data_IF_835836825943
#
_entry.id   IF_835836825943
#
_cell.length_a   1.000
_cell.length_b   1.000
_cell.length_c   1.000
_cell.angle_alpha   90.00
_cell.angle_beta   90.00
_cell.angle_gamma   90.00
#
_symmetry.space_group_name_H-M   'P 1'
#
loop_
_entity.id
_entity.type
_entity.pdbx_description
1 polymer ?
#
# COMPACT_ATOMS: atom_id res chain seq x y z
N UNK A 1 -40.27 16.69 -0.85
CA UNK A 1 -38.69 16.74 -0.99
C UNK A 1 -38.05 16.21 -2.13
N UNK A 2 -37.50 17.45 -2.43
CA UNK A 2 -36.86 17.39 -3.83
C UNK A 2 -35.43 16.57 -3.59
N UNK A 3 -35.25 15.65 -4.65
CA UNK A 3 -34.09 14.90 -4.41
C UNK A 3 -32.79 15.72 -4.63
N UNK A 4 -31.94 16.15 -3.76
CA UNK A 4 -31.07 16.66 -3.95
C UNK A 4 -30.14 16.36 -5.48
N UNK A 5 -30.23 17.16 -6.38
CA UNK A 5 -29.23 16.24 -7.55
C UNK A 5 -28.15 16.35 -7.20
N UNK A 6 -27.58 15.24 -7.20
CA UNK A 6 -26.03 15.47 -6.72
C UNK A 6 -25.32 15.48 -7.29
N UNK A 7 -24.63 16.57 -6.28
CA UNK A 7 -23.48 17.11 -7.29
C UNK A 7 -22.17 16.42 -7.98
N UNK A 8 -21.08 16.79 -9.29
CA UNK A 8 -20.89 15.99 -10.08
C UNK A 8 -19.72 15.58 -9.46
N UNK A 9 -18.73 14.57 -9.21
CA UNK A 9 -17.70 14.25 -9.02
C UNK A 9 -16.53 14.71 -9.55
N UNK A 10 -15.59 15.44 -8.58
CA UNK A 10 -14.62 16.39 -9.59
C UNK A 10 -13.55 15.15 -9.55
N UNK A 11 -12.93 15.32 -10.40
CA UNK A 11 -11.12 14.48 -10.47
C UNK A 11 -10.56 14.38 -9.30
N UNK A 12 -10.20 15.35 -8.89
CA UNK A 12 -9.62 15.45 -7.31
C UNK A 12 -10.08 14.34 -5.95
N UNK A 13 -11.60 15.19 -6.06
CA UNK A 13 -12.42 14.11 -5.25
C UNK A 13 -12.32 12.35 -5.87
N UNK A 14 -12.43 12.27 -7.09
CA UNK A 14 -12.27 10.63 -7.23
C UNK A 14 -10.95 10.45 -6.98
N UNK A 15 -9.85 10.92 -7.06
CA UNK A 15 -8.36 10.84 -6.43
C UNK A 15 -8.20 10.53 -5.15
N UNK A 16 -8.92 11.38 -4.16
CA UNK A 16 -8.91 11.13 -2.94
C UNK A 16 -9.45 10.35 -2.70
N UNK A 17 -10.72 9.53 -2.79
CA UNK A 17 -11.64 8.75 -2.84
C UNK A 17 -10.83 7.44 -3.38
N UNK A 18 -10.02 7.35 -4.37
CA UNK A 18 -9.07 6.10 -4.93
C UNK A 18 -7.75 5.93 -3.91
N UNK A 19 -7.55 7.12 -3.13
CA UNK A 19 -6.49 6.61 -2.19
C UNK A 19 -7.18 5.83 -1.31
N UNK A 20 -7.99 6.40 -0.31
CA UNK A 20 -8.37 6.23 0.42
C UNK A 20 -8.75 4.48 0.13
N UNK A 21 -9.30 3.73 -1.19
CA UNK A 21 -10.22 2.36 -1.35
C UNK A 21 -8.06 1.62 -1.19
N UNK A 22 -6.81 2.09 -1.96
CA UNK A 22 -5.59 1.73 -1.46
C UNK A 22 -5.02 1.56 -0.25
N UNK A 23 -5.98 2.67 0.81
CA UNK A 23 -5.61 2.58 2.42
C UNK A 23 -6.31 1.83 2.98
N UNK A 24 -7.79 1.60 2.81
CA UNK A 24 -8.57 0.87 3.53
C UNK A 24 -8.96 -0.12 3.16
N UNK A 25 -9.06 -1.48 4.07
CA UNK A 25 -9.52 -2.84 3.81
C UNK A 25 -11.09 -2.72 3.43
N UNK A 26 -10.86 -3.62 2.24
CA UNK A 26 -12.57 -3.40 1.54
C UNK A 26 -13.60 -3.76 2.98
N UNK A 27 -13.79 -4.70 4.08
CA UNK A 27 -14.65 -4.34 4.70
C UNK A 27 -14.87 -3.19 5.75
N UNK A 28 -13.86 -2.47 5.46
CA UNK A 28 -14.00 -1.01 6.53
C UNK A 28 -14.82 0.02 5.00
N UNK A 29 -14.71 -0.48 4.21
CA UNK A 29 -15.54 0.72 2.52
C UNK A 29 -16.77 1.15 3.28
N UNK A 30 -17.43 1.02 4.41
CA UNK A 30 -18.86 1.94 4.77
C UNK A 30 -18.95 2.84 5.04
N UNK A 31 -20.33 3.69 5.31
CA UNK A 31 -20.74 4.71 5.66
C UNK A 31 -20.85 4.81 7.33
N UNK A 32 -20.13 4.09 8.33
CA UNK A 32 -20.37 3.89 9.43
C UNK A 32 -18.69 4.26 9.63
N UNK A 33 -17.41 3.67 9.10
CA UNK A 33 -16.23 3.94 9.10
C UNK A 33 -15.77 5.72 9.67
N UNK A 34 -15.15 5.76 10.95
CA UNK A 34 -15.03 7.62 11.02
C UNK A 34 -14.21 7.76 9.97
N UNK A 35 -13.45 7.23 9.37
CA UNK A 35 -12.43 7.79 8.74
C UNK A 35 -13.27 8.16 7.16
N UNK A 36 -13.84 7.60 6.89
CA UNK A 36 -15.05 7.80 5.63
C UNK A 36 -15.90 9.10 6.11
N UNK A 37 -16.52 9.46 7.34
CA UNK A 37 -16.98 10.17 7.48
C UNK A 37 -16.47 11.24 7.79
N UNK A 38 -14.81 11.63 8.19
CA UNK A 38 -14.25 13.02 8.28
C UNK A 38 -13.86 13.01 6.99
N UNK A 39 -13.41 12.30 6.12
CA UNK A 39 -13.04 12.78 4.66
C UNK A 39 -14.52 13.16 3.89
N UNK A 40 -15.89 12.68 3.95
CA UNK A 40 -16.56 12.94 3.47
C UNK A 40 -17.22 14.47 3.55
N UNK A 41 -17.04 14.53 5.07
CA UNK A 41 -17.48 16.04 5.61
C UNK A 41 -16.47 17.03 5.25
N UNK A 42 -15.10 16.54 4.96
CA UNK A 42 -14.47 17.89 4.21
C UNK A 42 -14.63 17.65 3.17
N UNK A 43 -14.60 17.19 2.14
CA UNK A 43 -14.94 16.70 0.71
C UNK A 43 -16.63 17.68 0.71
N UNK A 44 -17.32 18.07 1.07
CA UNK A 44 -18.49 18.86 1.28
C UNK A 44 -19.53 17.53 0.72
N UNK A 45 -19.42 16.27 1.15
CA UNK A 45 -20.14 14.86 0.81
C UNK A 45 -20.87 13.96 1.82
N UNK A 46 -21.68 13.21 1.45
CA UNK A 46 -22.41 12.48 2.68
C UNK A 46 -21.23 11.22 2.69
N UNK A 47 -21.10 10.62 4.01
CA UNK A 47 -20.35 9.46 4.17
C UNK A 47 -20.66 8.06 3.49
N UNK A 48 -22.10 8.23 2.69
CA UNK A 48 -22.53 7.20 1.85
C UNK A 48 -21.93 7.13 0.34
N UNK A 49 -22.09 8.47 0.09
CA UNK A 49 -21.86 8.81 -0.96
C UNK A 49 -20.00 8.21 -1.44
N UNK A 50 -19.65 8.74 -0.57
CA UNK A 50 -18.12 8.42 -0.01
C UNK A 50 -17.86 6.94 -0.10
N UNK A 51 -18.00 6.55 0.55
CA UNK A 51 -18.75 4.51 1.09
C UNK A 51 -19.13 3.91 -0.62
N UNK A 52 -20.02 4.44 -1.58
CA UNK A 52 -20.23 3.95 -2.77
C UNK A 52 -19.33 4.02 -3.55
N UNK A 53 -18.75 5.46 -3.96
CA UNK A 53 -17.62 5.43 -4.45
C UNK A 53 -16.38 4.48 -3.99
N UNK A 54 -15.76 4.14 -3.15
CA UNK A 54 -14.96 3.07 -2.64
C UNK A 54 -15.43 1.90 -3.21
N UNK A 55 -16.54 1.64 -2.72
CA UNK A 55 -17.33 0.34 -3.11
C UNK A 55 -17.40 0.36 -4.87
N UNK A 56 -17.62 1.37 -5.90
CA UNK A 56 -17.02 1.17 -7.58
C UNK A 56 -16.28 0.94 -7.60
N UNK A 57 -14.67 1.70 -6.75
CA UNK A 57 -13.17 1.39 -7.11
C UNK A 57 -13.12 -0.18 -7.05
N UNK A 58 -13.70 -0.77 -5.79
CA UNK A 58 -13.78 -2.55 -5.43
C UNK A 58 -13.90 -3.20 -6.39
N UNK A 59 -14.97 -2.44 -7.44
CA UNK A 59 -15.83 -3.38 -8.36
C UNK A 59 -14.99 -3.62 -9.40
N UNK A 60 -13.84 -2.69 -9.50
CA UNK A 60 -12.75 -2.86 -10.67
C UNK A 60 -11.67 -3.55 -10.47
N UNK A 61 -11.09 -3.63 -8.95
CA UNK A 61 -10.01 -4.38 -8.14
C UNK A 61 -10.05 -6.23 -9.22
N UNK A 62 -9.13 -6.75 -9.78
CA UNK A 62 -8.97 -7.60 -10.33
C UNK A 62 -8.91 -8.74 -9.38
N UNK A 63 -8.07 -8.40 -8.14
CA UNK A 63 -7.66 -9.45 -6.78
C UNK A 63 -8.98 -9.76 -6.57
N UNK A 64 -9.88 -8.59 -5.67
CA UNK A 64 -11.51 -8.78 -5.53
C UNK A 64 -12.10 -9.63 -6.52
N UNK A 65 -12.08 -9.16 -7.28
CA UNK A 65 -12.92 -10.42 -8.75
C UNK A 65 -12.27 -11.88 -8.65
N UNK A 66 -11.04 -12.00 -8.47
CA UNK A 66 -10.36 -13.16 -8.30
C UNK A 66 -10.95 -13.99 -7.26
N UNK A 67 -10.98 -13.57 -6.06
CA UNK A 67 -11.97 -13.49 -4.84
C UNK A 67 -13.03 -13.97 -4.76
N UNK A 68 -14.01 -13.80 -5.75
CA UNK A 68 -15.39 -14.22 -6.07
C UNK A 68 -16.10 -12.67 -5.15
N UNK A 69 -15.19 -11.89 -4.89
CA UNK A 69 -15.89 -10.70 -4.12
C UNK A 69 -16.29 -9.59 -5.64
N UNK A 70 -17.65 -9.49 -6.15
CA UNK A 70 -18.13 -8.85 -6.66
C UNK A 70 -18.69 -7.22 -5.98
N UNK A 71 -17.89 -6.03 -6.42
CA UNK A 71 -18.24 -5.13 -5.95
C UNK A 71 -19.80 -4.38 -6.48
N UNK A 72 -20.63 -3.01 -6.26
CA UNK A 72 -21.42 -2.80 -6.73
C UNK A 72 -21.12 -2.32 -8.38
N UNK A 73 -21.90 -2.94 -9.31
CA UNK A 73 -21.43 -2.83 -10.59
C UNK A 73 -22.31 -1.22 -10.91
N UNK A 74 -22.13 -0.44 -10.37
CA UNK A 74 -22.39 0.95 -10.71
C UNK A 74 -21.33 1.69 -11.30
N UNK A 75 -20.05 1.23 -11.21
CA UNK A 75 -18.64 2.44 -11.81
C UNK A 75 -18.95 3.30 -13.08
N UNK A 76 -19.44 4.04 -12.75
CA UNK A 76 -19.29 5.33 -13.72
C UNK A 76 -18.20 5.27 -14.45
N UNK A 77 -18.44 5.61 -16.25
CA UNK A 77 -17.35 5.73 -17.10
C UNK A 77 -15.79 6.27 -16.54
N UNK A 78 -15.79 7.69 -15.59
CA UNK A 78 -14.87 8.42 -15.41
C UNK A 78 -14.24 7.77 -13.85
N UNK A 79 -14.98 7.31 -13.03
CA UNK A 79 -13.87 6.21 -12.62
C UNK A 79 -13.17 5.51 -13.16
N UNK A 80 -13.95 4.61 -13.95
CA UNK A 80 -13.31 3.31 -15.06
C UNK A 80 -12.32 3.78 -15.27
N UNK A 81 -12.50 4.83 -16.17
CA UNK A 81 -11.16 6.03 -16.45
C UNK A 81 -9.82 6.27 -15.92
N UNK A 82 -10.27 6.68 -14.61
CA UNK A 82 -9.19 7.42 -13.67
C UNK A 82 -8.67 5.87 -13.35
N UNK A 83 -8.90 5.15 -12.94
CA UNK A 83 -9.00 3.82 -12.13
C UNK A 83 -8.23 2.83 -13.35
N UNK A 84 -7.71 2.98 -14.67
CA UNK A 84 -6.83 2.46 -15.72
C UNK A 84 -5.59 3.46 -15.50
N UNK A 85 -6.29 4.96 -15.95
CA UNK A 85 -4.58 5.68 -15.75
C UNK A 85 -3.95 5.55 -14.52
N UNK A 86 -4.49 5.51 -13.62
CA UNK A 86 -4.03 5.19 -12.22
C UNK A 86 -3.14 4.25 -11.99
N UNK A 87 -3.40 3.44 -12.30
CA UNK A 87 -2.84 2.06 -12.22
C UNK A 87 -1.63 2.37 -13.77
N UNK A 88 -2.14 2.66 -14.51
CA UNK A 88 -0.99 2.87 -15.88
C UNK A 88 0.45 4.21 -15.41
N UNK A 89 0.21 4.85 -14.42
CA UNK A 89 0.26 6.13 -13.93
C UNK A 89 0.64 6.15 -12.29
N UNK A 90 1.13 5.11 -11.52
CA UNK A 90 0.74 5.20 -9.96
C UNK A 90 1.90 6.19 -9.14
N UNK A 91 3.11 5.91 -10.29
CA UNK A 91 3.99 6.94 -10.07
C UNK A 91 3.92 8.15 -9.71
N UNK A 92 2.96 9.22 -10.56
CA UNK A 92 2.85 10.21 -10.36
C UNK A 92 1.36 10.25 -9.76
N UNK A 93 0.53 9.72 -10.06
CA UNK A 93 -0.46 9.65 -8.96
C UNK A 93 -1.22 9.42 -7.57
N UNK A 94 -0.24 8.51 -7.62
CA UNK A 94 -0.19 8.00 -5.92
C UNK A 94 0.11 9.16 -5.41
N UNK A 95 1.73 9.57 -5.09
CA UNK A 95 1.91 10.94 -4.84
C UNK A 95 0.45 12.31 -4.91
N UNK A 96 0.33 12.55 -6.24
CA UNK A 96 -0.31 13.50 -6.01
C UNK A 96 -2.08 13.36 -5.04
N UNK A 97 -2.38 11.87 -5.37
CA UNK A 97 -3.83 11.25 -4.61
C UNK A 97 -3.44 11.44 -3.24
N UNK A 98 -2.00 11.61 -2.55
CA UNK A 98 -2.00 11.49 -1.33
C UNK A 98 -1.32 13.38 -0.47
N UNK A 99 -0.96 14.04 -1.39
CA UNK A 99 -0.73 15.72 -1.46
C UNK A 99 -2.59 16.02 -1.20
N UNK A 100 -3.20 15.57 -1.76
CA UNK A 100 -4.87 16.13 -2.00
C UNK A 100 -5.42 15.71 -1.11
N UNK A 101 -5.05 14.44 -0.52
CA UNK A 101 -5.95 13.85 0.61
C UNK A 101 -4.96 15.10 2.21
N UNK A 102 -3.68 15.16 1.80
CA UNK A 102 -3.17 16.14 3.24
C UNK A 102 -3.52 17.39 3.16
N UNK A 103 -3.92 18.32 2.08
CA UNK A 103 -4.42 19.40 1.53
C UNK A 103 -5.93 19.56 2.00
N UNK A 104 -6.47 18.53 1.63
CA UNK A 104 -8.12 18.15 2.12
C UNK A 104 -8.04 18.24 3.80
N UNK A 105 -7.11 17.59 4.29
CA UNK A 105 -7.74 17.21 6.05
C UNK A 105 -6.55 18.67 6.71
N UNK A 106 -6.28 19.21 6.36
CA UNK A 106 -5.44 21.04 6.45
C UNK A 106 -4.31 20.79 7.51
N UNK A 107 -3.67 19.44 7.08
CA UNK A 107 -2.20 19.31 8.40
C UNK A 107 -1.27 20.50 8.03
N UNK A 108 -0.35 20.46 8.76
CA UNK A 108 0.83 20.60 8.78
C UNK A 108 1.86 20.53 7.41
N UNK A 109 2.75 20.92 7.01
CA UNK A 109 3.26 20.34 5.82
C UNK A 109 4.32 19.30 5.92
N UNK A 110 5.06 18.99 7.44
CA UNK A 110 5.69 18.05 7.99
C UNK A 110 4.56 16.71 8.83
N UNK A 111 3.58 17.30 8.64
CA UNK A 111 3.32 15.20 9.08
C UNK A 111 2.41 14.53 8.34
N UNK A 112 2.38 13.52 8.35
CA UNK A 112 1.89 12.69 7.47
C UNK A 112 0.88 12.03 7.99
N UNK A 113 -0.48 11.74 6.88
CA UNK A 113 -1.57 11.21 7.43
C UNK A 113 -1.37 9.53 7.65
N UNK A 114 -1.35 9.13 8.73
CA UNK A 114 -1.63 7.71 8.76
C UNK A 114 -2.52 6.92 9.07
N UNK A 115 -3.41 6.19 8.07
CA UNK A 115 -5.08 5.01 8.20
C UNK A 115 -4.57 4.21 8.56
N UNK A 116 -3.62 3.13 9.08
CA UNK A 116 -3.27 2.08 9.27
C UNK A 116 -4.07 1.40 10.65
N UNK A 117 -4.91 2.42 11.38
CA UNK A 117 -5.53 2.06 12.27
C UNK A 117 -7.04 1.84 11.91
N UNK A 118 -6.99 2.18 10.31
CA UNK A 118 -8.58 2.00 9.88
C UNK A 118 -9.66 2.62 10.40
N UNK A 119 -9.66 3.12 11.57
CA UNK A 119 -10.77 3.79 12.84
C UNK A 119 -11.01 4.93 13.09
N UNK A 120 -9.57 5.52 12.83
CA UNK A 120 -8.82 6.97 12.78
C UNK A 120 -7.97 6.98 11.74
N UNK A 121 -7.83 8.80 11.80
CA UNK A 121 -7.16 9.43 11.11
C UNK A 121 -5.81 9.87 12.11
N UNK A 122 -4.42 9.21 12.05
CA UNK A 122 -3.42 9.46 12.41
C UNK A 122 -2.24 10.52 12.20
N UNK A 123 -1.96 11.34 13.02
CA UNK A 123 -1.00 12.51 12.14
C UNK A 123 0.78 12.08 12.69
N UNK A 124 1.94 11.80 11.66
CA UNK A 124 2.85 10.89 12.67
C UNK A 124 3.96 12.59 11.57
N UNK A 125 5.49 12.83 12.74
CA UNK A 125 5.77 13.65 12.24
C UNK A 125 6.72 12.97 10.91
N UNK A 126 6.76 14.02 9.93
CA UNK A 126 7.60 13.06 9.12
C UNK A 126 8.86 12.72 9.44
N UNK A 127 9.36 11.71 9.17
CA UNK A 127 10.87 11.42 9.81
C UNK A 127 11.52 12.02 9.15
N UNK A 128 12.63 12.54 9.92
CA UNK A 128 13.91 13.44 9.80
C UNK A 128 14.57 12.75 8.60
N UNK A 129 14.43 12.98 7.29
CA UNK A 129 15.36 13.47 6.18
C UNK A 129 15.76 14.74 6.33
N UNK A 130 16.79 15.32 6.51
CA UNK A 130 17.38 16.69 6.20
C UNK A 130 17.11 17.32 4.74
N UNK A 131 16.43 18.07 4.68
CA UNK A 131 15.99 18.72 3.41
C UNK A 131 16.89 19.38 2.79
N UNK A 132 17.10 18.76 1.60
CA UNK A 132 18.52 19.25 0.74
C UNK A 132 18.08 20.98 -0.17
N UNK A 133 19.06 21.72 0.49
CA UNK A 133 18.32 23.40 0.10
C UNK A 133 18.41 23.48 -1.28
N UNK A 134 17.15 24.50 -1.09
CA UNK A 134 16.41 24.76 -2.45
C UNK A 134 15.12 24.47 -2.90
N UNK A 135 14.02 25.13 -3.72
CA UNK A 135 12.82 25.15 -3.63
C UNK A 135 12.38 24.64 -4.68
N UNK A 136 13.38 23.79 -5.51
CA UNK A 136 13.01 22.60 -6.32
C UNK A 136 13.40 21.53 -5.90
N UNK A 137 14.61 21.68 -5.29
CA UNK A 137 14.95 20.13 -4.30
C UNK A 137 13.62 19.82 -2.99
N UNK A 138 13.26 20.56 -2.92
CA UNK A 138 12.43 20.97 -1.39
C UNK A 138 10.86 20.35 -2.14
N UNK A 139 10.39 20.43 -3.61
CA UNK A 139 9.40 19.74 -4.08
C UNK A 139 9.13 18.87 -4.27
N UNK A 140 10.69 18.29 -5.02
CA UNK A 140 11.29 16.57 -5.09
C UNK A 140 11.22 16.19 -3.88
N UNK A 141 11.69 16.54 -2.70
CA UNK A 141 11.58 15.44 -1.87
C UNK A 141 10.35 15.05 -0.96
N UNK A 142 9.36 16.29 -1.10
CA UNK A 142 8.11 15.50 -0.91
C UNK A 142 7.19 15.56 -1.44
N UNK A 143 7.48 14.66 -2.72
CA UNK A 143 6.68 14.30 -3.43
C UNK A 143 7.33 13.25 -3.67
N UNK A 144 8.88 12.67 -2.96
CA UNK A 144 9.19 10.84 -3.14
C UNK A 144 8.62 10.69 -1.54
N UNK A 145 8.95 11.62 -0.85
CA UNK A 145 8.10 11.59 0.46
C UNK A 145 6.45 10.76 0.94
N UNK A 146 5.74 11.83 0.05
CA UNK A 146 4.27 11.20 -0.19
C UNK A 146 3.87 9.65 -1.26
N UNK A 147 5.30 9.70 -2.13
CA UNK A 147 4.78 8.40 -2.55
C UNK A 147 5.18 7.24 -1.79
N UNK A 148 6.15 7.34 -0.92
CA UNK A 148 6.81 6.40 0.09
C UNK A 148 5.83 6.15 1.05
N UNK A 149 4.88 7.15 1.70
CA UNK A 149 4.13 6.89 2.55
C UNK A 149 3.25 6.46 1.79
N UNK A 150 2.55 7.07 0.77
CA UNK A 150 1.38 6.31 -0.33
C UNK A 150 1.80 4.79 -0.39
N UNK A 151 2.83 4.23 -0.56
CA UNK A 151 3.03 3.25 -1.16
C UNK A 151 3.31 1.75 -0.05
N UNK A 152 3.63 2.45 1.38
CA UNK A 152 3.78 2.16 2.82
C UNK A 152 2.08 1.73 3.00
N UNK A 153 1.38 2.68 3.28
CA UNK A 153 0.37 2.31 3.58
C UNK A 153 -0.69 1.29 2.60
N UNK A 154 -0.46 1.20 1.60
CA UNK A 154 -1.24 0.80 0.77
C UNK A 154 -0.76 -1.30 0.77
N UNK A 155 -0.05 -1.02 0.73
CA UNK A 155 1.03 -2.69 0.87
C UNK A 155 0.38 -2.94 2.23
N UNK A 156 0.85 -2.28 3.39
CA UNK A 156 0.24 -2.90 4.79
C UNK A 156 -0.98 -3.12 4.93
N UNK A 157 -1.89 -2.13 4.29
CA UNK A 157 -3.59 -2.02 4.08
C UNK A 157 -3.63 -3.16 3.12
N UNK A 158 -3.05 -3.95 1.97
CA UNK A 158 -3.29 -5.05 1.30
C UNK A 158 -3.03 -5.97 1.85
N UNK A 159 -2.13 -6.17 2.47
CA UNK A 159 -1.45 -7.63 3.30
C UNK A 159 -2.49 -7.41 4.70
N UNK A 160 -3.55 -6.69 5.11
CA UNK A 160 -4.23 -6.44 6.51
C UNK A 160 -3.45 -6.21 7.81
N UNK A 161 -2.07 -5.58 7.33
CA UNK A 161 -1.94 -5.06 8.28
C UNK A 161 -0.87 -6.43 8.88
N UNK A 162 -0.54 -6.95 8.10
CA UNK A 162 0.37 -8.59 8.84
C UNK A 162 0.92 -8.58 7.91
N UNK A 163 2.69 -8.90 8.62
CA UNK A 163 4.23 -9.74 7.66
C UNK A 163 3.24 -10.66 7.21
N UNK A 164 3.44 -11.01 5.36
CA UNK A 164 3.36 -12.05 4.70
C UNK A 164 4.11 -13.29 5.28
N UNK A 165 4.74 -13.48 5.53
CA UNK A 165 5.94 -14.59 5.89
C UNK A 165 5.36 -15.26 7.89
N UNK A 166 5.47 -14.14 8.58
CA UNK A 166 4.92 -14.62 9.81
C UNK A 166 3.93 -14.21 10.49
N UNK A 167 3.36 -13.73 9.63
CA UNK A 167 1.33 -13.15 10.29
C UNK A 167 1.87 -12.30 11.48
N UNK A 168 3.04 -11.72 11.81
CA UNK A 168 3.34 -10.38 13.01
C UNK A 168 2.25 -9.18 12.55
N UNK A 169 1.29 -8.89 13.59
CA UNK A 169 0.04 -7.30 12.85
C UNK A 169 0.52 -6.34 13.93
N UNK A 170 1.80 -6.28 14.50
CA UNK A 170 2.51 -4.53 14.92
C UNK A 170 3.19 -3.97 14.15
N UNK A 171 2.14 -2.74 13.77
CA UNK A 171 2.38 -1.98 12.36
C UNK A 171 3.44 -1.05 12.72
N UNK A 172 3.90 -1.19 13.80
CA UNK A 172 5.33 -0.36 13.98
C UNK A 172 6.87 -0.90 13.77
N UNK A 173 6.35 -2.32 13.64
CA UNK A 173 7.35 -3.11 13.36
C UNK A 173 7.65 -3.91 11.83
N UNK A 174 6.48 -3.50 11.15
CA UNK A 174 6.25 -3.73 10.08
C UNK A 174 6.61 -2.61 8.56
N UNK A 175 7.03 -2.93 7.49
CA UNK A 175 7.83 -2.63 6.37
C UNK A 175 6.76 -2.88 5.36
N UNK A 176 7.04 -2.03 4.37
CA UNK A 176 6.20 -2.46 3.09
C UNK A 176 7.74 -2.37 2.26
N UNK A 177 8.26 -3.68 2.23
CA UNK A 177 9.71 -3.92 1.57
C UNK A 177 9.68 -4.21 -0.24
N UNK A 178 10.50 -3.69 -0.41
CA UNK A 178 10.15 -3.62 -2.37
C UNK A 178 10.91 -5.00 -2.97
N UNK A 179 10.44 -5.54 -3.26
CA UNK A 179 10.84 -7.03 -4.66
C UNK A 179 12.21 -6.11 -5.22
N UNK A 180 11.87 -5.09 -5.98
CA UNK A 180 12.97 -4.78 -6.75
C UNK A 180 13.52 -3.36 -6.23
N UNK A 181 14.86 -3.27 -5.81
CA UNK A 181 15.21 -1.92 -5.48
C UNK A 181 14.60 -0.72 -5.48
N UNK A 182 14.26 0.12 -4.68
CA UNK A 182 14.16 1.61 -4.74
C UNK A 182 14.64 2.30 -5.57
N UNK A 183 15.98 1.86 -5.04
CA UNK A 183 17.26 3.31 -5.82
C UNK A 183 17.32 3.39 -7.78
N UNK A 184 17.12 1.53 -7.71
CA UNK A 184 17.59 1.08 -9.53
C UNK A 184 16.23 1.51 -10.15
N UNK A 185 14.87 1.02 -9.54
CA UNK A 185 13.86 0.95 -10.60
C UNK A 185 13.03 2.31 -10.05
N UNK A 186 13.29 3.27 -10.65
CA UNK A 186 11.77 4.01 -10.44
C UNK A 186 10.75 3.99 -10.68
N UNK A 187 10.75 3.72 -11.81
CA UNK A 187 9.11 2.94 -12.42
C UNK A 187 8.30 2.04 -11.66
N UNK A 188 8.90 1.28 -10.59
CA UNK A 188 8.51 0.32 -10.54
C UNK A 188 8.75 1.14 -9.01
N UNK A 189 8.73 1.80 -8.63
CA UNK A 189 8.70 2.12 -7.12
C UNK A 189 7.62 2.43 -6.46
N UNK A 190 6.37 2.22 -7.10
CA UNK A 190 4.73 2.84 -6.23
C UNK A 190 4.13 1.77 -7.01
N UNK A 191 4.80 0.55 -8.16
CA UNK A 191 3.72 -0.39 -7.99
C UNK A 191 3.41 -1.68 -6.84
N UNK A 192 2.51 -1.50 -6.61
CA UNK A 192 2.17 -2.51 -5.61
C UNK A 192 2.57 -4.00 -5.93
N UNK A 193 2.43 -4.59 -7.05
CA UNK A 193 3.27 -5.74 -7.23
C UNK A 193 4.56 -5.76 -6.96
N UNK A 194 5.38 -5.06 -6.63
CA UNK A 194 6.95 -4.41 -6.48
C UNK A 194 6.79 -4.35 -4.62
N UNK A 195 5.66 -4.95 -3.61
CA UNK A 195 5.78 -4.73 -2.63
C UNK A 195 5.39 -6.51 -1.49
N UNK A 196 5.61 -6.57 -0.58
CA UNK A 196 5.67 -7.49 0.53
C UNK A 196 5.58 -6.76 1.49
N UNK A 197 4.39 -6.99 2.27
CA UNK A 197 3.90 -6.77 4.04
C UNK A 197 4.99 -7.82 4.76
N UNK A 198 6.27 -6.94 5.23
CA UNK A 198 7.39 -7.99 6.12
C UNK A 198 7.42 -7.26 7.01
N UNK A 199 7.78 -8.16 8.56
CA UNK A 199 7.99 -7.61 9.54
C UNK A 199 9.52 -6.91 9.41
N UNK A 200 10.16 -6.19 9.82
CA UNK A 200 11.47 -5.41 9.92
C UNK A 200 12.82 -6.97 10.18
N UNK A 201 12.78 -7.61 10.88
CA UNK A 201 13.10 -8.64 10.65
C UNK A 201 13.31 -9.17 9.44
N UNK A 202 12.15 -9.84 8.85
CA UNK A 202 12.24 -10.36 7.63
C UNK A 202 12.54 -9.68 6.36
N UNK A 203 11.89 -8.52 6.42
CA UNK A 203 12.08 -7.51 5.94
C UNK A 203 14.35 -7.03 4.79
N UNK A 204 14.56 -7.25 6.27
CA UNK A 204 16.19 -7.27 6.56
C UNK A 204 16.98 -8.38 5.92
N UNK A 205 16.31 -9.43 6.49
CA UNK A 205 16.71 -10.45 5.67
C UNK A 205 16.54 -10.84 4.55
N UNK A 206 15.13 -10.26 3.63
CA UNK A 206 14.91 -10.27 2.40
C UNK A 206 16.17 -9.14 1.38
N UNK A 207 15.72 -8.28 2.07
CA UNK A 207 17.23 -7.36 0.94
C UNK A 207 18.59 -7.63 1.19
N UNK A 208 19.16 -8.39 1.65
CA UNK A 208 20.07 -9.02 2.03
C UNK A 208 20.18 -9.88 1.60
N UNK A 209 19.28 -10.28 0.83
CA UNK A 209 19.34 -11.87 0.21
C UNK A 209 19.72 -13.01 0.92
N UNK A 210 19.23 -13.07 1.86
CA UNK A 210 19.12 -14.32 2.88
C UNK A 210 18.01 -14.86 2.62
N UNK A 211 16.75 -14.75 2.41
CA UNK A 211 15.53 -15.26 1.97
C UNK A 211 15.24 -14.48 0.58
N UNK A 212 14.38 -15.67 -0.02
CA UNK A 212 13.37 -15.47 -1.26
C UNK A 212 12.19 -16.17 -1.44
N UNK A 213 11.32 -16.21 -2.74
CA UNK A 213 10.54 -16.56 -2.75
C UNK A 213 10.94 -17.52 -3.44
N UNK A 214 10.05 -18.92 -4.01
CA UNK A 214 9.61 -19.16 -4.91
C UNK A 214 8.98 -19.30 -6.11
N UNK A 215 8.82 -19.72 -6.53
CA UNK A 215 8.25 -19.64 -8.35
C UNK A 215 6.56 -19.97 -7.74
N UNK A 216 6.00 -20.84 -6.20
CA UNK A 216 5.06 -21.11 -5.91
C UNK A 216 4.87 -19.87 -4.36
N UNK A 217 5.52 -18.80 -4.24
CA UNK A 217 5.59 -18.21 -2.98
C UNK A 217 6.02 -18.39 -1.97
N UNK A 218 6.73 -19.53 -2.09
CA UNK A 218 7.21 -20.48 -0.61
C UNK A 218 8.76 -19.74 -0.80
N UNK A 219 8.59 -19.16 1.13
CA UNK A 219 9.71 -18.89 1.31
C UNK A 219 10.84 -20.13 1.49
N UNK A 220 12.22 -19.22 0.69
CA UNK A 220 13.44 -20.03 1.03
C UNK A 220 14.80 -19.54 1.54
N UNK A 221 15.00 -20.43 2.24
CA UNK A 221 16.34 -19.79 2.77
C UNK A 221 17.60 -20.12 2.37
N UNK A 222 18.55 -19.16 2.58
CA UNK A 222 19.65 -19.04 1.71
C UNK A 222 21.34 -20.29 2.68
N UNK A 223 21.91 -20.64 2.32
CA UNK A 223 22.68 -20.86 2.99
C UNK A 223 23.52 -20.40 3.85
N UNK A 224 24.32 -18.87 3.68
CA UNK A 224 24.14 -18.11 3.88
C UNK A 224 23.52 -17.82 5.50
N UNK A 225 22.05 -18.14 5.50
CA UNK A 225 21.17 -17.51 6.66
C UNK A 225 21.10 -18.78 7.42
N UNK A 226 21.32 -19.91 7.08
CA UNK A 226 21.63 -21.32 7.60
C UNK A 226 23.24 -21.62 8.25
N UNK A 227 24.38 -21.05 7.67
CA UNK A 227 25.66 -21.09 8.34
C UNK A 227 25.32 -20.19 9.85
N UNK A 228 24.59 -19.52 10.43
CA UNK A 228 24.76 -18.95 11.72
C UNK A 228 23.86 -19.52 12.69
N UNK A 229 22.98 -21.39 12.33
CA UNK A 229 22.58 -22.04 12.89
C UNK A 229 23.87 -22.69 13.80
N UNK A 230 23.34 -23.31 15.01
CA UNK A 230 22.15 -23.01 15.56
C UNK A 230 21.84 -21.46 15.99
N UNK A 231 20.83 -20.90 16.40
CA UNK A 231 20.56 -19.89 17.00
C UNK A 231 19.47 -19.97 17.38
N UNK A 232 18.95 -20.39 18.74
CA UNK A 232 17.25 -20.29 18.57
C UNK A 232 16.41 -18.85 18.64
N UNK A 233 16.81 -17.93 18.77
CA UNK A 233 16.07 -17.03 18.00
C UNK A 233 15.75 -16.39 17.25
N UNK A 234 17.16 -16.96 15.99
CA UNK A 234 17.03 -16.81 14.28
C UNK A 234 16.29 -18.04 13.89
N UNK A 235 16.70 -19.51 14.08
CA UNK A 235 15.78 -20.63 13.79
C UNK A 235 14.40 -20.12 14.29
N UNK A 236 13.94 -20.12 15.60
CA UNK A 236 12.28 -19.91 15.85
C UNK A 236 12.24 -18.86 14.63
N UNK A 237 12.52 -17.47 14.42
CA UNK A 237 12.53 -16.45 13.42
C UNK A 237 11.92 -16.87 11.96
N UNK A 238 12.37 -17.56 11.50
CA UNK A 238 12.89 -18.25 9.84
C UNK A 238 12.49 -19.78 9.69
N UNK A 239 13.04 -20.59 10.51
CA UNK A 239 12.75 -22.72 10.11
C UNK A 239 11.33 -22.56 9.66
N UNK A 240 10.66 -22.20 10.66
CA UNK A 240 9.30 -22.84 10.62
C UNK A 240 8.34 -22.25 9.57
N UNK A 241 8.97 -21.35 9.03
CA UNK A 241 8.17 -20.59 6.85
C UNK A 241 8.61 -21.31 5.79
N UNK A 242 10.30 -21.89 6.01
CA UNK A 242 10.52 -22.07 5.08
C UNK A 242 9.84 -23.52 4.53
N UNK A 243 9.56 -23.20 2.94
CA UNK A 243 8.80 -24.15 2.21
C UNK A 243 7.54 -23.89 2.42
N UNK A 244 6.82 -22.88 3.50
CA UNK A 244 5.55 -22.66 3.68
C UNK A 244 4.95 -20.83 2.58
N UNK A 245 4.21 -21.40 1.68
CA UNK A 245 3.68 -20.42 0.85
C UNK A 245 3.53 -19.23 2.06
N UNK A 246 3.24 -17.35 1.57
CA UNK A 246 3.21 -16.57 2.04
C UNK A 246 2.11 -16.44 2.06
N UNK A 247 1.42 -15.29 2.91
CA UNK A 247 -0.24 -15.22 2.83
C UNK A 247 0.16 -13.96 1.15
N UNK A 248 -0.97 -13.65 1.02
CA UNK A 248 -1.38 -13.19 -0.38
C UNK A 248 -1.92 -12.36 0.00
N UNK A 249 -1.76 -10.33 -1.16
CA UNK A 249 -2.89 -9.47 -0.75
C UNK A 249 -4.40 -9.50 -0.60
N UNK A 250 -4.68 -9.07 -0.04
CA UNK A 250 -6.30 -9.12 -0.17
C UNK A 250 -7.02 -8.65 -1.16
N UNK A 251 -6.03 -7.22 -2.06
CA UNK A 251 -6.46 -6.39 -2.84
C UNK A 251 -5.15 -5.60 -3.52
N UNK A 252 -5.61 -4.99 -4.65
CA UNK A 252 -5.04 -4.15 -5.58
C UNK A 252 -3.90 -5.20 -6.55
N UNK A 253 -2.79 -5.82 -6.07
CA UNK A 253 -1.99 -6.88 -6.45
C UNK A 253 -1.34 -7.71 -6.52
N UNK A 254 -0.95 -9.55 -6.34
CA UNK A 254 -0.55 -9.83 -6.17
C UNK A 254 1.06 -9.65 -6.59
N UNK A 255 2.13 -10.20 -5.81
CA UNK A 255 3.86 -9.90 -6.02
C UNK A 255 4.17 -10.63 -7.55
N UNK A 256 4.83 -9.81 -8.50
CA UNK A 256 5.25 -10.03 -9.81
C UNK A 256 5.70 -10.73 -9.87
N UNK A 257 5.75 -12.32 -10.47
CA UNK A 257 6.45 -13.25 -10.83
C UNK A 257 8.01 -12.44 -11.41
N UNK A 258 7.50 -11.50 -12.22
CA UNK A 258 9.04 -11.01 -13.27
C UNK A 258 10.17 -10.59 -11.78
N UNK A 259 9.32 -9.57 -10.99
CA UNK A 259 9.90 -9.17 -10.26
C UNK A 259 10.80 -10.07 -8.74
N UNK A 260 10.07 -11.58 -8.58
CA UNK A 260 10.54 -12.00 -7.49
C UNK A 260 11.50 -13.04 -8.76
N UNK A 261 11.67 -13.20 -9.64
CA UNK A 261 12.54 -13.54 -10.58
C UNK A 261 14.02 -12.90 -10.26
N UNK A 262 13.58 -11.44 -10.69
CA UNK A 262 14.79 -10.15 -10.52
C UNK A 262 15.32 -10.88 -9.30
N UNK A 263 14.55 -11.28 -7.72
CA UNK A 263 15.38 -11.15 -6.13
C UNK A 263 15.75 -12.42 -6.40
N UNK A 264 15.45 -13.50 -7.07
CA UNK A 264 16.08 -14.81 -6.66
C UNK A 264 17.34 -14.90 -8.12
N UNK A 265 17.27 -13.93 -8.78
CA UNK A 265 18.62 -14.78 -9.67
C UNK A 265 20.02 -13.11 -9.20
N UNK A 266 19.52 -11.84 -8.81
CA UNK A 266 19.90 -10.92 -8.31
C UNK A 266 20.67 -10.56 -6.95
N UNK A 267 19.80 -10.71 -6.22
CA UNK A 267 19.92 -10.68 -4.70
C UNK A 267 19.84 -11.51 -4.18
N UNK A 268 19.22 -13.04 -4.15
CA UNK A 268 19.49 -14.11 -3.36
C UNK A 268 20.34 -14.33 -3.27
N UNK A 269 21.36 -15.09 -2.09
CA UNK A 269 22.63 -15.32 -1.47
C UNK A 269 22.45 -16.91 -1.57
N UNK A 270 22.46 -17.87 -2.80
CA UNK A 270 22.04 -18.99 -2.36
C UNK A 270 23.10 -19.82 -1.96
#
# INVERSE_FOLDING_TARGET
MARATGVAWTRDQRLIALNLYCKLPFGKLHKGNPIIKEVALKMGRTPSSLALKLCNFASLDPVLHARGIAGMSGAAREDRSLWDEFKANISVLGPQSEELLHNLLAFKADEEVDLLDHEKIQLQPSGTLIPPTGPTVATATVRVRRGQQFFRQSILSAYGVRCCISGINVPRLLVASHIKPWGEFPNERLDPRNGLCLSTLHDAAFDNGLVTLDEKLKVVLSKRLRAYFPQTALESSFVPYEGVAIRLPERLAEPSPDFLRYHREVIFKS
#
